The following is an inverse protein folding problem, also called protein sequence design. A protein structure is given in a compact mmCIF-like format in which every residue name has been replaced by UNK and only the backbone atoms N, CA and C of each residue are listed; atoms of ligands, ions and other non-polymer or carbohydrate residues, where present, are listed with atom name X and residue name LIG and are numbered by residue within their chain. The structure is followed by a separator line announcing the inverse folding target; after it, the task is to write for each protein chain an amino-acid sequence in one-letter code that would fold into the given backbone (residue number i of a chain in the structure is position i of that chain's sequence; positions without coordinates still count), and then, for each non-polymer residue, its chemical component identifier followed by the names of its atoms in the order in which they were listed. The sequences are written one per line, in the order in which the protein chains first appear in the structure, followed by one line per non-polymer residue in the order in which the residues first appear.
data_IF_133823672810
#
_entry.id   IF_133823672810
#
_cell.length_a   1.000
_cell.length_b   1.000
_cell.length_c   1.000
_cell.angle_alpha   90.00
_cell.angle_beta   90.00
_cell.angle_gamma   90.00
#
_symmetry.space_group_name_H-M   'P 1'
#
loop_
_entity.id
_entity.type
_entity.pdbx_description
1 polymer ?
#
# COMPACT_ATOMS: atom_id res chain seq x y z
N UNK A 1 -0.84 8.67 -18.93
CA UNK A 1 -1.77 8.89 -17.95
C UNK A 1 -2.93 8.07 -18.80
N UNK A 2 -3.37 7.11 -17.41
CA UNK A 2 -4.79 6.26 -18.65
C UNK A 2 -5.80 6.88 -17.64
N UNK A 3 -7.52 6.58 -18.32
CA UNK A 3 -8.34 7.11 -17.71
C UNK A 3 -8.88 6.62 -16.95
N UNK A 4 -8.33 5.49 -16.06
CA UNK A 4 -8.72 5.38 -14.42
C UNK A 4 -7.78 6.00 -13.62
N UNK A 5 -6.27 6.12 -14.31
CA UNK A 5 -5.21 7.61 -13.34
C UNK A 5 -6.22 8.92 -13.28
N UNK A 6 -6.36 9.19 -14.47
CA UNK A 6 -6.66 10.47 -14.87
C UNK A 6 -8.10 10.91 -13.69
N UNK A 7 -9.11 9.67 -13.66
CA UNK A 7 -10.58 9.74 -13.03
C UNK A 7 -9.77 9.45 -11.20
N UNK A 8 -9.22 8.79 -10.79
CA UNK A 8 -8.19 9.06 -9.69
C UNK A 8 -7.80 9.91 -9.37
N UNK A 9 -7.12 11.04 -10.05
CA UNK A 9 -6.00 11.77 -9.75
C UNK A 9 -7.29 13.26 -9.39
N UNK A 10 -8.41 13.35 -10.46
CA UNK A 10 -9.82 13.62 -9.92
C UNK A 10 -10.07 14.12 -8.90
N UNK A 11 -10.39 12.64 -8.88
CA UNK A 11 -11.41 12.25 -7.18
C UNK A 11 -10.57 12.53 -6.17
N UNK A 12 -9.34 12.51 -5.97
CA UNK A 12 -8.39 12.41 -5.22
C UNK A 12 -7.68 14.33 -4.55
N UNK A 13 -8.21 14.84 -6.06
CA UNK A 13 -7.76 16.50 -5.31
C UNK A 13 -9.59 16.67 -5.10
N UNK A 14 -10.21 16.58 -5.46
CA UNK A 14 -12.02 16.78 -5.19
C UNK A 14 -12.24 16.72 -4.28
N UNK A 15 -11.40 15.62 -3.17
CA UNK A 15 -11.81 15.02 -2.18
C UNK A 15 -11.12 15.92 -0.94
N UNK A 16 -9.80 16.20 -1.51
CA UNK A 16 -8.80 17.24 -0.62
C UNK A 16 -9.42 18.42 -0.59
N UNK A 17 -10.13 19.02 -1.33
CA UNK A 17 -10.30 20.55 -1.48
C UNK A 17 -9.12 21.19 -1.13
N UNK A 18 -7.90 21.22 -1.58
CA UNK A 18 -7.16 22.04 -0.87
C UNK A 18 -6.43 21.89 0.57
N UNK A 19 -6.92 20.96 1.56
CA UNK A 19 -6.73 20.47 2.54
C UNK A 19 -5.09 19.58 2.49
N UNK A 20 -4.21 20.17 2.88
CA UNK A 20 -3.38 19.17 3.82
C UNK A 20 -3.30 17.94 4.23
N UNK A 21 -3.13 17.27 4.46
CA UNK A 21 -2.87 15.71 5.31
C UNK A 21 -1.24 15.59 6.01
N UNK A 22 -1.36 15.44 7.15
CA UNK A 22 -0.15 14.79 7.90
C UNK A 22 0.34 13.70 7.79
N UNK A 23 -0.80 12.66 8.08
CA UNK A 23 -0.92 11.58 7.28
C UNK A 23 -1.73 11.02 6.57
N UNK A 24 -1.06 9.56 5.26
CA UNK A 24 -1.43 9.44 4.36
C UNK A 24 -1.44 7.75 4.69
N UNK A 25 -2.72 7.04 4.51
CA UNK A 25 -2.68 5.84 4.34
C UNK A 25 -3.04 5.03 3.01
N UNK A 26 -2.41 4.60 2.15
CA UNK A 26 -2.47 5.21 0.66
C UNK A 26 -2.88 2.62 0.98
N UNK A 27 -4.00 2.23 -0.07
CA UNK A 27 -3.64 0.86 -0.80
C UNK A 27 -3.66 1.19 -2.12
N UNK A 28 -2.72 1.01 -2.90
CA UNK A 28 -2.76 1.90 -4.50
C UNK A 28 -3.36 0.31 -5.18
N UNK A 29 -4.57 0.66 -6.07
CA UNK A 29 -4.93 -0.51 -6.94
C UNK A 29 -3.56 -1.27 -8.02
N UNK A 30 -2.77 -1.61 -7.37
CA UNK A 30 -1.23 -2.25 -7.92
C UNK A 30 -1.29 -3.12 -9.44
N UNK A 31 -1.45 -2.75 -10.42
CA UNK A 31 -1.32 -4.24 -11.56
C UNK A 31 0.44 -4.40 -11.49
N UNK A 32 -0.31 -6.17 -11.85
CA UNK A 32 1.18 -6.89 -11.41
C UNK A 32 1.28 -7.09 -13.24
N UNK A 33 2.78 -6.56 -13.70
CA UNK A 33 3.01 -7.33 -15.15
C UNK A 33 3.19 -8.75 -15.08
N UNK A 34 2.07 -9.54 -15.95
CA UNK A 34 2.06 -10.64 -15.89
C UNK A 34 3.25 -11.14 -17.10
N UNK A 35 3.99 -12.24 -16.32
CA UNK A 35 4.94 -12.65 -16.78
C UNK A 35 5.36 -13.90 -17.76
N UNK A 36 4.37 -14.37 -17.10
CA UNK A 36 4.06 -15.94 -18.00
C UNK A 36 2.54 -16.04 -17.62
N UNK A 37 2.01 -15.94 -18.94
CA UNK A 37 0.77 -16.55 -19.71
C UNK A 37 -0.74 -17.39 -18.73
N UNK A 38 -0.07 -17.89 -17.77
CA UNK A 38 -0.71 -18.65 -16.83
C UNK A 38 -2.12 -18.83 -15.89
N UNK A 39 -1.84 -17.45 -15.01
CA UNK A 39 -2.85 -16.62 -14.41
C UNK A 39 -2.80 -15.12 -14.48
N UNK A 40 -3.21 -14.64 -15.53
CA UNK A 40 -3.41 -13.35 -15.58
C UNK A 40 -4.26 -12.71 -14.64
N UNK A 41 -4.52 -11.72 -13.81
CA UNK A 41 -5.54 -10.96 -12.88
C UNK A 41 -6.88 -11.06 -13.69
N UNK A 42 -6.29 -10.41 -14.88
CA UNK A 42 -7.17 -10.34 -15.88
C UNK A 42 -7.89 -11.51 -16.85
N UNK A 43 -7.99 -12.44 -16.16
CA UNK A 43 -8.93 -13.30 -16.31
C UNK A 43 -10.52 -12.95 -15.74
N UNK A 44 -10.97 -12.40 -16.92
CA UNK A 44 -12.30 -12.08 -16.13
C UNK A 44 -13.35 -12.20 -14.95
N UNK A 45 -13.12 -13.78 -14.73
CA UNK A 45 -13.47 -14.88 -13.87
C UNK A 45 -12.73 -13.56 -12.27
N UNK A 46 -11.94 -13.14 -11.95
CA UNK A 46 -11.54 -12.55 -11.17
C UNK A 46 -11.13 -10.96 -10.98
N UNK A 47 -11.40 -10.25 -11.75
CA UNK A 47 -11.18 -9.02 -11.68
C UNK A 47 -12.21 -8.33 -10.74
N UNK A 48 -12.01 -8.07 -9.14
CA UNK A 48 -13.28 -6.86 -8.49
C UNK A 48 -12.96 -5.40 -8.60
N UNK A 49 -11.76 -5.07 -9.06
CA UNK A 49 -11.80 -3.64 -9.42
C UNK A 49 -10.95 -3.59 -10.36
N UNK A 50 -10.76 -2.45 -11.11
CA UNK A 50 -9.81 -1.65 -12.20
C UNK A 50 -8.25 -1.53 -11.31
N UNK A 51 -7.19 -1.64 -11.86
CA UNK A 51 -6.25 -1.59 -11.66
C UNK A 51 -5.30 -0.15 -12.22
N UNK A 52 -3.89 0.11 -11.63
CA UNK A 52 -3.57 1.12 -12.20
C UNK A 52 -1.91 0.56 -12.36
N UNK A 53 -1.64 1.14 -13.06
CA UNK A 53 -0.24 1.09 -13.86
C UNK A 53 0.92 1.82 -12.63
N UNK A 54 2.04 1.48 -12.53
CA UNK A 54 3.08 1.99 -11.98
C UNK A 54 3.03 4.02 -11.77
N UNK A 55 3.32 4.23 -13.45
CA UNK A 55 3.10 5.62 -13.76
C UNK A 55 1.97 6.00 -13.23
N UNK A 56 0.93 5.64 -13.61
CA UNK A 56 -0.13 6.01 -13.09
C UNK A 56 -0.68 6.47 -11.86
N UNK A 57 -0.01 5.16 -10.88
CA UNK A 57 0.24 5.54 -9.38
C UNK A 57 0.90 6.66 -8.74
N UNK A 58 2.29 6.18 -9.52
CA UNK A 58 3.14 7.67 -9.25
C UNK A 58 2.82 9.11 -9.61
N UNK A 59 1.70 9.49 -10.73
CA UNK A 59 1.17 10.23 -11.27
C UNK A 59 0.31 11.01 -10.25
N UNK A 60 -0.14 10.40 -9.17
CA UNK A 60 -1.63 10.51 -8.36
C UNK A 60 -0.62 11.84 -7.75
N UNK A 61 -2.03 12.90 -7.26
CA UNK A 61 -1.35 14.48 -6.62
C UNK A 61 -1.22 14.05 -5.30
N UNK A 62 -0.64 13.25 -4.77
CA UNK A 62 -0.45 12.83 -3.30
C UNK A 62 0.52 13.68 -2.80
N UNK A 63 1.75 14.45 -3.23
CA UNK A 63 2.23 15.65 -3.30
C UNK A 63 2.11 16.96 -2.85
N UNK A 64 1.08 17.13 -3.87
CA UNK A 64 -0.27 17.94 -4.05
C UNK A 64 -1.07 17.97 -2.50
N UNK A 65 -1.17 17.09 -1.89
CA UNK A 65 -2.16 17.03 -0.38
C UNK A 65 -1.57 16.76 0.29
N UNK A 66 -0.46 16.20 0.50
CA UNK A 66 0.97 15.69 1.76
C UNK A 66 1.38 17.18 2.09
N UNK A 67 1.03 17.29 3.80
CA UNK A 67 1.24 18.49 4.57
C UNK A 67 2.73 18.60 4.58
N UNK A 68 3.61 19.53 4.99
CA UNK A 68 4.89 18.82 5.59
C UNK A 68 5.12 19.69 6.93
N UNK A 69 5.99 18.86 7.62
CA UNK A 69 6.00 17.51 7.64
C UNK A 69 4.36 16.50 7.36
N UNK A 70 4.93 15.27 7.25
CA UNK A 70 4.18 14.27 6.89
C UNK A 70 4.71 12.93 7.56
N UNK A 71 3.75 11.85 7.50
CA UNK A 71 3.63 10.57 7.60
C UNK A 71 2.93 9.95 6.04
N UNK A 72 3.90 8.54 5.42
CA UNK A 72 3.28 7.82 4.84
C UNK A 72 3.06 6.70 5.11
N UNK A 73 2.23 5.79 4.94
CA UNK A 73 1.79 4.06 5.15
C UNK A 73 1.19 3.86 3.96
N UNK A 74 1.99 3.26 3.08
CA UNK A 74 1.71 2.58 1.56
C UNK A 74 1.65 1.07 1.90
N UNK A 75 0.88 0.50 1.49
CA UNK A 75 0.47 -1.24 1.27
C UNK A 75 1.19 -1.13 0.14
N UNK A 76 1.97 -2.01 -0.08
CA UNK A 76 2.63 -2.86 -1.43
C UNK A 76 2.94 -4.44 -1.38
N UNK A 77 2.12 -5.19 -2.57
CA UNK A 77 2.58 -6.29 -2.41
C UNK A 77 3.70 -7.04 -2.38
N UNK A 78 4.67 -7.89 -2.01
CA UNK A 78 5.44 -8.59 -1.64
C UNK A 78 6.62 -8.33 -2.97
N UNK A 79 5.71 -8.82 -4.16
CA UNK A 79 6.71 -8.71 -5.54
C UNK A 79 6.69 -7.12 -5.88
N UNK A 80 5.88 -6.48 -5.71
CA UNK A 80 6.20 -5.05 -5.84
C UNK A 80 7.39 -3.85 -5.05
N UNK A 81 8.24 -4.58 -4.40
CA UNK A 81 8.76 -3.71 -3.41
C UNK A 81 9.41 -2.70 -3.85
N UNK A 82 10.23 -2.62 -5.04
CA UNK A 82 10.93 -1.78 -5.78
C UNK A 82 10.08 -0.64 -5.87
N UNK A 83 8.74 -1.31 -6.79
CA UNK A 83 8.04 -0.47 -7.77
C UNK A 83 7.27 0.50 -6.64
N UNK A 84 6.93 0.17 -5.40
CA UNK A 84 6.54 0.87 -3.79
C UNK A 84 7.30 1.82 -3.61
N UNK A 85 8.65 1.95 -3.37
CA UNK A 85 9.45 2.77 -3.20
C UNK A 85 10.08 3.94 -4.08
N UNK A 86 10.11 3.43 -5.58
CA UNK A 86 9.42 4.42 -6.52
C UNK A 86 8.65 4.98 -6.44
N UNK A 87 7.14 5.06 -5.70
CA UNK A 87 5.98 5.59 -5.82
C UNK A 87 6.06 6.61 -4.85
N UNK A 88 6.66 6.00 -3.64
CA UNK A 88 6.93 6.77 -2.28
C UNK A 88 8.27 8.30 -2.59
N UNK A 89 8.77 7.60 -3.04
CA UNK A 89 9.54 8.96 -4.17
C UNK A 89 9.32 10.19 -4.92
N UNK A 90 8.19 9.01 -5.59
CA UNK A 90 7.30 10.19 -6.71
C UNK A 90 6.45 10.99 -5.90
N UNK A 91 5.84 10.89 -4.93
CA UNK A 91 5.19 11.10 -3.83
C UNK A 91 5.86 11.98 -2.97
N UNK A 92 6.93 12.50 -3.11
CA UNK A 92 7.65 12.76 -2.24
C UNK A 92 8.30 12.73 -0.97
N UNK A 93 8.02 10.97 -0.75
CA UNK A 93 8.54 10.63 1.15
C UNK A 93 9.69 10.04 1.02
N UNK A 94 10.16 10.48 1.94
CA UNK A 94 11.58 9.32 1.87
C UNK A 94 11.43 8.18 2.83
N UNK A 95 11.81 6.63 2.21
CA UNK A 95 11.51 5.76 2.78
C UNK A 95 12.44 5.48 4.48
N UNK A 96 11.38 4.75 5.26
CA UNK A 96 12.50 4.99 6.21
C UNK A 96 11.95 3.46 7.36
N UNK A 97 11.10 2.32 7.23
CA UNK A 97 11.14 1.23 7.95
C UNK A 97 9.70 0.68 7.29
N UNK A 98 9.57 -0.47 7.63
CA UNK A 98 8.24 -1.55 6.75
C UNK A 98 7.35 -2.06 8.41
N UNK A 99 6.31 -1.80 8.16
CA UNK A 99 5.29 -3.05 8.67
C UNK A 99 5.21 -4.03 8.02
N UNK A 100 5.02 -5.33 8.48
CA UNK A 100 4.45 -6.75 7.81
C UNK A 100 3.49 -7.18 8.56
N UNK A 101 2.28 -7.06 7.07
CA UNK A 101 1.07 -7.96 8.12
C UNK A 101 1.80 -9.68 7.47
N UNK A 102 1.33 -10.44 8.72
CA UNK A 102 1.56 -11.86 8.50
C UNK A 102 0.33 -12.30 8.90
N UNK A 103 -0.10 -13.19 7.82
CA UNK A 103 -1.72 -13.88 7.71
C UNK A 103 -1.35 -14.95 8.41
N UNK A 104 -2.27 -15.22 9.89
CA UNK A 104 -2.22 -15.98 10.24
C UNK A 104 -3.10 -16.87 10.14
N UNK A 105 -3.43 -18.62 10.52
CA UNK A 105 -4.47 -19.16 10.97
C UNK A 105 -5.15 -19.03 12.29
N UNK A 106 -5.93 -20.03 12.83
CA UNK A 106 -6.52 -19.67 14.44
C UNK A 106 -6.15 -20.41 14.91
N UNK A 107 -4.93 -21.03 14.93
CA UNK A 107 -3.76 -21.85 15.33
C UNK A 107 -2.53 -20.96 15.50
N UNK A 108 -2.63 -19.58 15.22
CA UNK A 108 -1.04 -18.59 14.98
C UNK A 108 -0.04 -19.09 13.51
N UNK A 109 -0.48 -20.38 13.23
CA UNK A 109 0.56 -20.62 12.39
C UNK A 109 0.25 -19.63 10.91
N UNK A 110 1.54 -20.13 9.96
CA UNK A 110 0.86 -19.16 8.75
C UNK A 110 -0.34 -19.61 8.00
N UNK A 111 -1.12 -18.19 7.39
CA UNK A 111 -1.75 -18.72 6.16
C UNK A 111 -1.50 -19.46 5.13
N UNK A 112 -1.00 -20.71 5.09
CA UNK A 112 -0.22 -21.48 3.56
C UNK A 112 -1.00 -21.49 2.19
N UNK A 113 -2.23 -20.65 1.96
CA UNK A 113 -2.86 -20.57 0.88
C UNK A 113 -2.78 -19.50 0.16
N UNK A 114 -1.78 -18.52 0.46
CA UNK A 114 -1.00 -17.28 -0.55
C UNK A 114 -0.64 -17.71 -2.01
N UNK A 115 -1.16 -16.48 -2.82
CA UNK A 115 -0.41 -17.38 -4.05
C UNK A 115 0.44 -16.63 -4.11
N UNK A 116 1.88 -17.18 -4.85
CA UNK A 116 3.27 -16.55 -5.63
C UNK A 116 3.99 -17.48 -6.24
N UNK A 117 4.79 -16.86 -7.16
CA UNK A 117 5.69 -17.78 -8.10
C UNK A 117 6.95 -18.01 -7.47
N UNK A 118 7.39 -18.04 -6.27
CA UNK A 118 8.47 -18.30 -5.88
C UNK A 118 8.43 -19.21 -4.66
N UNK A 119 8.05 -18.17 -2.96
CA UNK A 119 7.00 -18.46 -2.31
C UNK A 119 5.46 -18.01 -1.89
N UNK A 120 5.10 -19.13 -1.19
CA UNK A 120 3.29 -18.95 -0.88
C UNK A 120 3.51 -17.35 0.43
N UNK A 121 2.40 -16.85 -0.30
CA UNK A 121 2.84 -15.21 0.18
C UNK A 121 1.97 -15.34 1.24
N UNK A 122 2.65 -15.05 2.98
CA UNK A 122 1.95 -15.16 3.97
C UNK A 122 1.67 -13.77 4.67
N UNK A 123 2.71 -12.71 3.93
CA UNK A 123 2.84 -11.79 4.49
C UNK A 123 2.59 -10.78 3.28
N UNK A 124 2.18 -9.21 3.81
CA UNK A 124 2.05 -8.20 2.89
C UNK A 124 3.23 -6.51 3.74
N UNK A 125 3.39 -6.04 2.81
CA UNK A 125 3.91 -4.94 3.65
C UNK A 125 3.36 -3.58 3.54
N UNK A 126 3.53 -2.71 4.76
CA UNK A 126 3.21 -1.55 4.42
C UNK A 126 4.43 -0.75 4.59
N UNK A 127 5.08 0.37 3.96
CA UNK A 127 6.32 0.73 3.86
C UNK A 127 6.06 2.03 4.41
N UNK A 128 6.85 2.58 5.52
CA UNK A 128 6.37 3.55 5.96
C UNK A 128 7.83 4.60 6.00
N UNK A 129 6.93 6.05 5.01
CA UNK A 129 7.63 7.36 4.70
C UNK A 129 7.51 8.33 5.12
N UNK A 130 8.13 9.42 5.69
CA UNK A 130 8.31 10.55 6.16
C UNK A 130 8.29 11.79 4.41
N UNK A 131 8.13 12.83 4.94
CA UNK A 131 8.17 14.25 4.45
C UNK A 131 8.51 15.21 5.19
N UNK A 132 9.67 16.23 5.02
CA UNK A 132 9.78 17.06 6.00
C UNK A 132 10.71 16.71 7.45
N UNK A 133 11.17 16.97 7.85
CA UNK A 133 12.10 16.83 9.02
C UNK A 133 11.37 16.43 10.55
N UNK A 134 11.67 15.45 11.66
CA UNK A 134 11.53 15.71 12.81
C UNK A 134 10.17 15.28 12.86
N UNK A 135 9.53 14.22 12.00
CA UNK A 135 8.47 13.56 11.81
C UNK A 135 8.35 12.22 12.74
N UNK A 136 8.52 12.27 14.05
CA UNK A 136 8.30 11.18 14.98
C UNK A 136 7.13 10.71 14.65
N UNK A 137 7.02 9.25 14.84
CA UNK A 137 5.52 8.17 15.17
C UNK A 137 5.19 9.20 16.45
N UNK A 138 3.81 8.65 16.72
CA UNK A 138 3.16 9.27 18.16
C UNK A 138 3.66 7.76 19.15
N UNK A 139 3.16 8.02 20.30
CA UNK A 139 3.23 6.74 20.87
C UNK A 139 3.22 5.21 20.82
N UNK A 140 1.99 4.98 20.15
CA UNK A 140 1.61 3.75 20.03
C UNK A 140 1.95 3.09 18.69
N UNK A 141 2.50 3.83 17.98
CA UNK A 141 3.42 3.40 17.05
C UNK A 141 5.09 3.14 17.34
N UNK A 142 5.08 4.19 18.14
CA UNK A 142 6.96 3.47 18.84
C UNK A 142 7.15 2.40 19.68
N UNK A 143 6.11 1.86 20.09
CA UNK A 143 5.70 0.65 20.98
C UNK A 143 5.49 -0.58 20.00
N UNK A 144 4.80 0.10 18.84
CA UNK A 144 4.67 -1.26 17.98
C UNK A 144 5.94 -1.66 17.40
N UNK A 145 6.10 -3.40 17.52
CA UNK A 145 6.90 -3.89 16.53
C UNK A 145 6.60 -4.34 15.13
N UNK A 146 7.79 -4.14 14.30
CA UNK A 146 6.91 -4.36 13.12
C UNK A 146 6.53 -5.43 12.24
N UNK A 147 5.64 -6.02 13.32
CA UNK A 147 4.74 -7.37 12.77
C UNK A 147 3.21 -7.20 13.08
N UNK A 148 2.21 -7.10 12.19
CA UNK A 148 0.92 -7.37 12.60
C UNK A 148 0.63 -8.79 12.20
N UNK A 149 -0.21 -9.32 13.24
CA UNK A 149 -0.61 -11.00 13.19
C UNK A 149 -2.26 -10.74 13.35
N UNK A 150 -2.63 -11.36 12.44
CA UNK A 150 -4.23 -11.24 12.29
C UNK A 150 -4.64 -12.26 11.18
N UNK A 151 -5.67 -13.02 11.27
CA UNK A 151 -6.47 -14.08 10.03
C UNK A 151 -6.77 -12.66 9.05
N UNK A 152 -6.32 -13.05 8.00
CA UNK A 152 -7.44 -12.59 6.42
C UNK A 152 -8.41 -12.57 6.65
N UNK A 153 -9.10 -11.91 6.22
CA UNK A 153 -10.18 -11.73 6.33
C UNK A 153 -10.85 -11.47 4.63
N UNK A 154 -12.04 -10.87 3.95
CA UNK A 154 -12.62 -10.48 2.97
C UNK A 154 -11.16 -9.91 1.97
N UNK A 155 -11.23 -10.96 0.61
CA UNK A 155 -10.27 -10.24 -0.31
C UNK A 155 -9.53 -8.57 -0.51
N UNK A 156 -8.38 -8.20 -0.39
CA UNK A 156 -8.08 -7.03 0.13
C UNK A 156 -8.30 -6.17 0.88
N UNK A 157 -8.92 -7.15 1.89
CA UNK A 157 -9.46 -6.13 3.17
C UNK A 157 -8.00 -6.49 4.40
N UNK A 158 -7.32 -4.90 4.48
CA UNK A 158 -6.38 -4.89 5.31
C UNK A 158 -6.19 -4.84 6.71
N UNK A 159 -5.75 -5.53 7.92
CA UNK A 159 -5.97 -5.34 9.25
C UNK A 159 -6.65 -4.07 9.71
N UNK A 160 -7.58 -3.88 11.12
CA UNK A 160 -7.72 -2.98 11.40
C UNK A 160 -6.60 -1.82 12.60
N UNK A 161 -5.87 -3.06 13.42
CA UNK A 161 -4.61 -2.66 13.92
C UNK A 161 -3.77 -1.64 13.20
N UNK A 162 -3.74 -1.69 11.96
CA UNK A 162 -3.13 -0.18 11.65
C UNK A 162 -3.38 0.71 11.72
N UNK A 163 -4.92 1.03 12.15
CA UNK A 163 -5.07 2.67 12.48
C UNK A 163 -5.04 3.20 13.77
N UNK A 164 -4.33 1.98 14.66
CA UNK A 164 -4.34 2.53 15.81
C UNK A 164 -2.73 2.69 16.43
N UNK A 165 -1.78 2.81 15.52
CA UNK A 165 -0.89 3.26 15.14
C UNK A 165 -0.43 4.41 15.23
#
# INVERSE_FOLDING_TARGET
MSDVGIRAAAGLAAFARGRKFRTILADPPWQFQNRTGKVAPEHRRLARYETMTLDDICALPVEGIAAEPAHLYLWVPNALLPEGLRVMAAWGFGYKSNLVWHKVRKDGGSDGRGVGFYFRNVTELILFGVRGKNMRTLAPARSQVNMIETRKREHSRKPDEQYDL
#
